data_IF_696946533087
#
_entry.id   IF_696946533087
#
_cell.length_a   1.000
_cell.length_b   1.000
_cell.length_c   1.000
_cell.angle_alpha   90.00
_cell.angle_beta   90.00
_cell.angle_gamma   90.00
#
_symmetry.space_group_name_H-M   'P 1'
#
loop_
_entity.id
_entity.type
_entity.pdbx_description
1 polymer ?
#
# COMPACT_ATOMS: atom_id res chain seq x y z
N UNK A 1 4.84 -3.80 30.40
CA UNK A 1 3.97 -4.63 29.83
C UNK A 1 3.22 -3.78 30.23
N UNK A 2 2.59 -2.74 29.24
CA UNK A 2 1.57 -2.14 29.41
C UNK A 2 0.26 -2.72 28.46
N UNK A 3 -0.45 -3.36 28.66
CA UNK A 3 -1.25 -4.55 28.02
C UNK A 3 -2.27 -3.62 28.45
N UNK A 4 -3.44 -3.41 27.13
CA UNK A 4 -5.02 -3.16 27.52
C UNK A 4 -5.52 -2.19 26.10
N UNK A 5 -6.66 -1.66 26.22
CA UNK A 5 -7.09 -0.68 24.98
C UNK A 5 -7.44 0.21 25.31
N UNK A 6 -6.70 1.13 24.55
CA UNK A 6 -6.49 2.70 24.54
C UNK A 6 -7.08 2.80 23.16
N UNK A 7 -8.33 4.49 23.33
CA UNK A 7 -8.67 5.01 22.74
C UNK A 7 -8.80 6.34 22.72
N UNK A 8 -8.30 6.89 21.39
CA UNK A 8 -7.69 8.03 21.16
C UNK A 8 -8.80 8.79 20.31
N UNK A 9 -9.74 10.21 20.85
CA UNK A 9 -10.58 10.50 19.77
C UNK A 9 -11.27 11.58 19.80
N UNK A 10 -11.24 12.28 18.74
CA UNK A 10 -11.65 14.16 18.88
C UNK A 10 -10.99 15.06 19.98
N UNK A 11 -9.44 14.99 20.07
CA UNK A 11 -8.44 15.54 19.92
C UNK A 11 -7.42 15.96 18.93
N UNK A 12 -7.40 17.38 19.14
CA UNK A 12 -6.75 18.08 18.32
C UNK A 12 -5.68 18.51 18.34
N UNK A 13 -4.30 18.29 17.68
CA UNK A 13 -2.92 18.62 17.95
C UNK A 13 -2.34 16.99 17.51
N UNK A 14 -1.31 16.67 18.55
CA UNK A 14 -0.66 15.61 18.40
C UNK A 14 -0.80 15.04 19.58
N UNK A 15 -0.97 13.64 19.06
CA UNK A 15 -1.13 12.22 20.31
C UNK A 15 -0.24 11.05 19.84
N UNK A 16 0.23 10.90 21.06
CA UNK A 16 1.19 10.13 21.21
C UNK A 16 1.11 8.87 22.56
N UNK A 17 0.85 7.79 21.52
CA UNK A 17 0.56 6.40 22.41
C UNK A 17 1.72 5.33 21.97
N UNK A 18 1.75 4.51 22.99
CA UNK A 18 3.06 3.49 23.46
C UNK A 18 2.22 2.76 24.11
N UNK A 19 2.34 1.59 23.58
CA UNK A 19 1.80 0.18 24.44
C UNK A 19 1.85 -1.18 23.98
N UNK A 20 2.99 -1.94 25.08
CA UNK A 20 3.81 -3.11 24.78
C UNK A 20 2.49 -4.28 23.65
N UNK A 21 0.93 -4.83 24.01
CA UNK A 21 0.27 -5.32 23.73
C UNK A 21 -0.97 -4.65 23.90
N UNK A 22 -1.60 -4.53 22.88
CA UNK A 22 -3.24 -4.73 23.16
C UNK A 22 -4.06 -3.85 21.70
N UNK A 23 -5.10 -3.44 21.80
CA UNK A 23 -6.08 -2.65 21.15
C UNK A 23 -5.93 -1.34 21.03
N UNK A 24 -5.45 -0.20 20.24
CA UNK A 24 -5.51 1.03 19.59
C UNK A 24 -6.54 1.24 19.01
N UNK A 25 -7.17 2.46 19.09
CA UNK A 25 -8.58 2.59 18.43
C UNK A 25 -8.82 4.30 18.32
N UNK A 26 -8.17 4.72 16.89
CA UNK A 26 -8.40 6.02 16.67
C UNK A 26 -9.39 6.39 16.14
N UNK A 27 -10.10 7.54 16.44
CA UNK A 27 -11.27 7.87 15.97
C UNK A 27 -11.50 9.89 15.82
N UNK A 28 -11.70 10.12 14.68
CA UNK A 28 -12.15 11.86 14.42
C UNK A 28 -10.83 12.70 15.35
N UNK A 29 -9.71 12.51 14.43
CA UNK A 29 -8.49 13.23 14.79
C UNK A 29 -8.10 13.80 13.75
N UNK A 30 -8.18 15.38 14.17
CA UNK A 30 -7.32 16.38 12.98
C UNK A 30 -5.93 16.71 13.62
N UNK A 31 -5.23 16.03 13.14
CA UNK A 31 -3.76 16.34 13.58
C UNK A 31 -2.81 15.06 13.48
N UNK A 32 -1.85 14.99 14.37
CA UNK A 32 -0.80 14.06 13.93
C UNK A 32 -0.84 12.97 15.12
N UNK A 33 -0.81 12.16 14.65
CA UNK A 33 -0.85 10.23 15.40
C UNK A 33 0.06 9.58 15.49
N UNK A 34 1.07 9.80 16.42
CA UNK A 34 2.30 8.71 16.46
C UNK A 34 2.15 7.58 17.00
N UNK A 35 1.96 6.24 17.23
CA UNK A 35 1.68 4.61 17.53
C UNK A 35 2.73 4.06 17.40
N UNK A 36 3.21 3.98 18.50
CA UNK A 36 4.09 2.65 19.14
C UNK A 36 3.81 1.44 19.35
N UNK A 37 3.15 0.47 18.92
CA UNK A 37 3.05 -0.94 19.67
C UNK A 37 3.53 -2.06 19.11
N UNK A 38 4.28 -2.65 20.59
CA UNK A 38 4.79 -4.33 19.87
C UNK A 38 4.09 -5.09 19.21
N UNK A 39 2.76 -5.48 19.63
CA UNK A 39 1.76 -6.76 19.32
C UNK A 39 0.25 -6.27 19.64
N UNK A 40 -0.53 -6.15 18.38
CA UNK A 40 -1.98 -5.93 18.64
C UNK A 40 -2.67 -5.69 17.64
N UNK A 41 -3.82 -4.73 17.77
CA UNK A 41 -4.76 -4.24 16.59
C UNK A 41 -4.56 -2.98 16.78
N UNK A 42 -4.12 -2.52 15.76
CA UNK A 42 -5.13 -0.53 15.61
C UNK A 42 -5.88 -0.13 14.61
N UNK A 43 -6.61 0.21 14.91
CA UNK A 43 -7.82 0.96 14.14
C UNK A 43 -7.92 2.16 14.00
N UNK A 44 -7.89 2.62 12.95
CA UNK A 44 -7.66 4.44 12.97
C UNK A 44 -9.08 4.50 11.60
N UNK A 45 -10.05 5.88 11.79
CA UNK A 45 -10.66 6.33 11.30
C UNK A 45 -10.50 7.48 11.36
N UNK A 46 -11.41 8.40 10.30
CA UNK A 46 -11.63 9.38 10.09
C UNK A 46 -10.33 10.59 10.75
N UNK A 47 -9.79 10.72 10.52
CA UNK A 47 -8.37 11.26 10.57
C UNK A 47 -8.07 12.36 9.88
N UNK A 48 -7.86 13.85 10.17
CA UNK A 48 -7.53 14.35 8.80
C UNK A 48 -6.43 15.15 9.07
N UNK A 49 -5.46 14.65 8.55
CA UNK A 49 -3.83 15.17 8.60
C UNK A 49 -3.21 13.70 8.80
N UNK A 50 -1.78 13.77 9.74
CA UNK A 50 -0.90 12.62 9.46
C UNK A 50 -0.52 11.54 10.48
N UNK A 51 -0.40 10.46 10.29
CA UNK A 51 -0.49 9.34 11.12
C UNK A 51 0.86 8.36 10.54
N UNK A 52 1.53 8.01 11.86
CA UNK A 52 2.71 7.35 11.74
C UNK A 52 2.63 6.25 13.10
N UNK A 53 2.80 5.37 12.38
CA UNK A 53 3.04 3.92 13.45
C UNK A 53 4.36 2.85 13.09
N UNK A 54 4.97 2.50 14.53
CA UNK A 54 5.55 1.09 13.77
C UNK A 54 4.88 0.57 15.34
N UNK A 55 4.82 -1.09 14.46
CA UNK A 55 4.27 -1.97 15.45
C UNK A 55 4.85 -3.27 15.08
N UNK A 56 5.52 -4.12 15.69
CA UNK A 56 6.33 -5.40 14.99
C UNK A 56 5.34 -6.67 15.08
N UNK A 57 4.11 -6.65 15.43
CA UNK A 57 3.61 -7.92 15.41
C UNK A 57 1.64 -7.46 15.41
N UNK A 58 1.21 -7.48 14.22
CA UNK A 58 -0.75 -7.15 14.67
C UNK A 58 -1.11 -6.99 13.25
N UNK A 59 -2.47 -6.47 13.67
CA UNK A 59 -3.16 -6.41 12.58
C UNK A 59 -3.77 -4.71 12.74
N UNK A 60 -3.35 -3.73 11.62
CA UNK A 60 -3.59 -2.24 11.10
C UNK A 60 -4.75 -2.43 9.85
N UNK A 61 -5.99 -1.40 10.51
CA UNK A 61 -6.75 -1.12 9.77
C UNK A 61 -6.94 0.06 9.45
N UNK A 62 -6.59 1.26 8.56
CA UNK A 62 -6.41 2.73 8.19
C UNK A 62 -7.95 2.70 7.15
N UNK A 63 -8.71 3.42 7.52
CA UNK A 63 -10.02 3.98 6.80
C UNK A 63 -10.14 5.46 6.86
N UNK A 64 -11.25 6.02 5.98
CA UNK A 64 -11.33 7.32 5.99
C UNK A 64 -10.59 8.52 6.46
N UNK A 65 -9.02 8.36 5.69
CA UNK A 65 -7.75 9.25 6.24
C UNK A 65 -8.25 10.67 5.44
N UNK A 66 -8.58 11.63 5.36
CA UNK A 66 -8.88 12.71 4.45
C UNK A 66 -7.63 13.64 3.97
N UNK A 67 -6.93 13.49 3.16
CA UNK A 67 -5.52 14.03 2.43
C UNK A 67 -6.37 14.56 0.72
N UNK A 68 -6.15 16.25 1.39
CA UNK A 68 -5.89 16.63 0.18
C UNK A 68 -4.90 17.11 -0.77
N UNK A 69 -5.15 16.22 -2.11
CA UNK A 69 -3.75 16.10 -3.05
C UNK A 69 -4.38 17.54 -4.27
N UNK A 70 -3.41 18.67 -3.34
CA UNK A 70 -3.57 19.60 -4.76
C UNK A 70 -1.99 20.79 -4.00
N UNK A 71 -1.16 20.59 -4.05
CA UNK A 71 -0.45 21.26 -3.48
C UNK A 71 -0.33 22.16 -2.66
N UNK A 72 0.03 21.62 -1.53
CA UNK A 72 -0.36 21.43 0.21
C UNK A 72 -0.89 20.07 1.16
N UNK A 73 0.03 19.56 1.35
CA UNK A 73 0.21 17.90 1.78
C UNK A 73 -0.91 18.14 2.99
N UNK A 74 -2.10 17.36 3.09
CA UNK A 74 -2.75 16.89 4.00
C UNK A 74 -3.02 15.51 3.71
N UNK A 75 -2.95 14.36 4.86
CA UNK A 75 -2.95 12.70 4.55
C UNK A 75 -1.86 12.24 4.10
N UNK A 76 -0.95 12.02 5.37
CA UNK A 76 0.37 10.92 5.07
C UNK A 76 0.04 10.06 6.04
N UNK A 77 0.31 8.78 5.74
CA UNK A 77 0.56 7.36 6.32
C UNK A 77 1.68 6.75 5.93
N UNK A 78 2.47 7.20 7.18
CA UNK A 78 3.86 6.13 7.68
C UNK A 78 3.75 5.12 8.12
N UNK A 79 3.90 3.49 8.09
CA UNK A 79 3.27 2.52 8.55
C UNK A 79 4.66 1.92 8.51
N UNK A 80 5.64 0.97 9.54
CA UNK A 80 6.51 0.76 9.82
C UNK A 80 6.28 -0.61 10.58
N UNK A 81 5.88 -2.32 9.97
CA UNK A 81 5.08 -3.22 10.83
C UNK A 81 6.04 -4.58 10.30
N UNK A 82 7.02 -5.07 11.23
CA UNK A 82 7.63 -6.10 11.34
C UNK A 82 6.95 -7.59 10.36
N UNK A 83 5.76 -7.92 11.16
CA UNK A 83 4.65 -9.03 10.92
C UNK A 83 3.27 -8.66 11.01
N UNK A 84 2.35 -9.19 9.67
CA UNK A 84 1.31 -9.17 10.08
C UNK A 84 0.40 -8.51 9.22
N UNK A 85 -0.60 -7.63 9.12
CA UNK A 85 -2.03 -7.62 7.94
C UNK A 85 -2.15 -5.98 8.26
N UNK A 86 -1.87 -5.36 7.10
CA UNK A 86 -2.10 -4.09 6.54
C UNK A 86 -3.58 -3.91 5.69
N UNK A 87 -4.57 -3.07 6.19
CA UNK A 87 -5.64 -2.75 5.47
C UNK A 87 -6.06 -0.86 5.40
N UNK A 88 -5.85 -0.76 4.12
CA UNK A 88 -6.18 0.45 3.94
C UNK A 88 -7.30 0.82 2.82
N UNK A 89 -8.36 1.78 3.56
CA UNK A 89 -9.33 2.05 2.57
C UNK A 89 -9.85 3.17 2.72
N UNK A 90 -10.38 3.97 1.54
CA UNK A 90 -10.68 5.54 1.71
C UNK A 90 -9.44 6.21 2.18
N UNK A 91 -8.46 6.39 2.02
CA UNK A 91 -7.50 7.17 2.14
C UNK A 91 -6.31 7.84 0.77
N UNK A 92 -7.25 8.73 0.73
CA UNK A 92 -6.82 9.84 -0.27
C UNK A 92 -5.94 10.49 0.28
N UNK A 93 -4.13 10.20 -0.89
CA UNK A 93 -3.10 11.09 0.06
C UNK A 93 -2.02 10.43 -0.81
N UNK A 94 -0.82 10.49 0.27
CA UNK A 94 0.62 9.97 -0.03
C UNK A 94 0.72 8.70 1.71
N UNK A 95 0.58 7.55 0.92
CA UNK A 95 0.90 6.01 1.70
C UNK A 95 1.77 5.33 1.46
N UNK A 96 3.11 5.53 3.14
CA UNK A 96 4.46 5.14 2.68
C UNK A 96 3.79 3.69 3.85
N UNK A 97 4.34 2.55 3.20
CA UNK A 97 4.66 1.58 4.05
C UNK A 97 5.88 0.58 3.73
N UNK A 98 6.17 0.43 5.31
CA UNK A 98 7.68 -0.84 5.01
C UNK A 98 6.87 -1.95 6.00
N UNK A 99 6.69 -3.22 5.43
CA UNK A 99 6.97 -4.42 5.66
C UNK A 99 7.30 -5.60 6.12
N UNK A 100 7.76 -6.14 6.92
CA UNK A 100 9.19 -7.75 6.38
C UNK A 100 8.03 -8.71 5.79
N UNK A 101 7.27 -8.92 6.61
CA UNK A 101 6.28 -10.32 6.50
C UNK A 101 4.82 -10.15 6.30
N UNK A 102 3.64 -10.05 5.94
CA UNK A 102 2.01 -10.31 5.93
C UNK A 102 1.36 -10.07 4.73
N UNK A 103 0.47 -9.59 4.78
CA UNK A 103 -0.20 -9.32 3.72
C UNK A 103 -0.74 -7.82 4.03
N UNK A 104 -0.78 -6.91 2.99
CA UNK A 104 -1.36 -5.79 2.65
C UNK A 104 -2.41 -5.59 1.17
N UNK A 105 -3.82 -5.02 2.15
CA UNK A 105 -4.45 -5.16 1.17
C UNK A 105 -5.24 -3.54 1.34
N UNK A 106 -5.00 -2.92 -0.18
CA UNK A 106 -4.94 -1.67 -0.51
C UNK A 106 -6.42 -1.78 -1.45
N UNK A 107 -7.78 -1.01 -0.88
CA UNK A 107 -8.67 -0.56 -1.66
C UNK A 107 -9.62 1.18 -1.71
N UNK A 108 -9.65 1.24 -3.08
CA UNK A 108 -10.15 2.63 -3.19
C UNK A 108 -9.36 4.01 -2.34
N UNK A 109 -8.08 3.84 -2.60
CA UNK A 109 -6.93 4.76 -2.11
C UNK A 109 -6.57 5.42 -3.33
N UNK A 110 -6.68 6.70 -3.73
CA UNK A 110 -6.22 7.57 -4.89
C UNK A 110 -5.07 7.92 -4.31
N UNK A 111 -4.01 8.48 -5.32
CA UNK A 111 -2.91 8.78 -4.78
C UNK A 111 -1.79 8.67 -5.14
N UNK A 112 -0.54 8.53 -4.23
CA UNK A 112 0.76 8.06 -4.26
C UNK A 112 1.01 6.60 -3.23
N UNK A 113 0.73 5.55 -3.34
CA UNK A 113 1.68 4.71 -2.77
C UNK A 113 2.85 3.96 -3.06
N UNK A 114 3.77 4.45 -2.07
CA UNK A 114 5.09 3.09 -2.21
C UNK A 114 4.69 2.39 -0.87
N UNK A 115 5.50 1.11 -0.95
CA UNK A 115 5.32 0.07 -0.53
C UNK A 115 6.54 -1.15 -0.78
N UNK A 116 7.17 -1.41 0.38
CA UNK A 116 8.58 -1.92 0.61
C UNK A 116 7.75 -3.40 1.09
N UNK A 117 8.34 -4.29 0.72
CA UNK A 117 8.12 -5.88 1.72
C UNK A 117 8.70 -7.14 1.20
N UNK A 118 9.68 -7.26 2.23
CA UNK A 118 10.34 -8.28 2.13
C UNK A 118 9.52 -9.49 1.57
N UNK A 119 8.38 -10.50 2.35
CA UNK A 119 7.72 -11.67 2.49
C UNK A 119 6.05 -11.58 2.60
N UNK A 120 5.39 -11.94 1.20
CA UNK A 120 4.18 -11.67 1.55
C UNK A 120 3.01 -11.65 0.51
N UNK A 121 1.89 -10.83 0.51
CA UNK A 121 0.72 -10.85 -0.09
C UNK A 121 0.37 -9.53 -0.51
N UNK A 122 0.30 -8.23 -1.38
CA UNK A 122 0.23 -7.34 -2.03
C UNK A 122 -1.23 -7.41 -2.50
N UNK A 123 -2.23 -6.84 -2.37
CA UNK A 123 -3.54 -6.49 -3.01
C UNK A 123 -3.98 -5.10 -3.14
N UNK A 124 -4.00 -4.74 -4.45
CA UNK A 124 -4.37 -3.36 -4.87
C UNK A 124 -5.50 -3.12 -5.51
N UNK A 125 -6.31 -2.35 -5.57
CA UNK A 125 -7.43 -2.54 -6.35
C UNK A 125 -8.34 -1.08 -5.92
N UNK A 126 -8.85 -0.56 -6.79
CA UNK A 126 -9.31 1.05 -7.39
C UNK A 126 -8.25 2.46 -6.95
N UNK A 127 -6.94 1.83 -6.87
CA UNK A 127 -6.06 2.81 -6.69
C UNK A 127 -5.92 3.80 -7.92
N UNK A 128 -6.39 4.76 -8.39
CA UNK A 128 -5.91 5.96 -9.27
C UNK A 128 -5.41 6.59 -8.96
N UNK A 129 -4.09 6.97 -9.35
CA UNK A 129 -2.59 7.52 -9.45
C UNK A 129 -0.82 7.00 -9.56
N UNK A 130 -0.22 6.93 -8.54
CA UNK A 130 0.86 6.12 -9.04
C UNK A 130 1.51 4.63 -7.88
N UNK A 131 1.59 4.32 -8.11
CA UNK A 131 2.10 2.67 -7.15
C UNK A 131 3.59 2.69 -7.35
N UNK A 132 3.99 2.62 -6.34
CA UNK A 132 5.86 2.41 -6.18
C UNK A 132 5.58 1.04 -5.09
N UNK A 133 6.22 -0.67 -5.85
CA UNK A 133 6.45 -1.27 -5.09
C UNK A 133 7.45 -2.38 -5.16
N UNK A 134 8.32 -2.37 -4.11
CA UNK A 134 9.47 -3.39 -4.15
C UNK A 134 9.08 -4.20 -3.21
N UNK A 135 9.18 -5.62 -3.88
CA UNK A 135 9.09 -6.98 -2.95
C UNK A 135 10.30 -8.15 -3.10
N UNK A 136 10.66 -8.87 -2.22
CA UNK A 136 11.73 -10.08 -2.98
C UNK A 136 10.55 -11.37 -2.47
N UNK A 137 9.39 -11.37 -2.16
CA UNK A 137 9.22 -12.56 -2.46
C UNK A 137 7.85 -12.57 -1.97
N UNK A 138 7.13 -13.20 -2.98
CA UNK A 138 5.64 -13.12 -2.74
C UNK A 138 4.38 -13.37 -3.97
N UNK A 139 3.42 -12.67 -3.62
CA UNK A 139 1.95 -12.59 -4.72
C UNK A 139 2.19 -11.10 -4.68
N UNK A 140 1.96 -10.26 -5.92
CA UNK A 140 0.78 -9.00 -5.70
C UNK A 140 -0.15 -9.10 -6.87
N UNK A 141 -0.97 -8.65 -6.70
CA UNK A 141 -2.29 -8.54 -7.25
C UNK A 141 -2.87 -7.30 -7.67
N UNK A 142 -2.58 -6.79 -8.74
CA UNK A 142 -3.13 -5.33 -8.95
C UNK A 142 -4.22 -4.82 -9.88
N UNK A 143 -5.04 -4.21 -9.75
CA UNK A 143 -6.17 -4.60 -10.53
C UNK A 143 -6.94 -2.98 -10.23
N UNK A 144 -7.78 -2.62 -11.44
CA UNK A 144 -8.22 -1.23 -11.60
C UNK A 144 -7.57 -0.07 -10.89
N UNK A 145 -6.37 0.22 -11.79
CA UNK A 145 -5.28 1.01 -10.65
C UNK A 145 -4.96 1.69 -12.63
N UNK A 146 -6.01 2.92 -12.97
CA UNK A 146 -5.27 3.80 -13.49
C UNK A 146 -4.42 4.75 -13.19
N UNK A 147 -2.72 4.85 -13.90
CA UNK A 147 -1.97 5.66 -13.98
C UNK A 147 -0.81 4.84 -13.78
N UNK A 148 0.28 4.81 -13.19
CA UNK A 148 1.69 4.75 -13.00
C UNK A 148 1.73 3.42 -12.25
N UNK A 149 2.39 2.22 -12.46
CA UNK A 149 2.85 1.23 -11.79
C UNK A 149 3.97 1.24 -12.22
N UNK A 150 4.79 0.98 -11.03
CA UNK A 150 6.27 0.39 -10.77
C UNK A 150 6.84 -0.43 -9.76
N UNK A 151 7.13 -1.92 -10.24
CA UNK A 151 6.98 -3.21 -9.44
C UNK A 151 8.42 -3.74 -9.63
N UNK A 152 8.94 -3.95 -8.52
CA UNK A 152 10.08 -4.54 -9.00
C UNK A 152 9.97 -5.73 -7.69
N UNK A 153 9.99 -7.39 -8.48
CA UNK A 153 10.42 -8.28 -7.49
C UNK A 153 11.49 -9.42 -7.89
N UNK A 154 11.88 -9.77 -6.42
CA UNK A 154 12.57 -11.24 -6.94
C UNK A 154 12.31 -12.37 -7.32
N UNK A 155 11.45 -12.75 -6.65
CA UNK A 155 10.75 -14.03 -6.64
C UNK A 155 8.96 -14.27 -6.70
N UNK A 156 8.61 -14.49 -7.23
CA UNK A 156 7.13 -14.59 -6.93
C UNK A 156 5.97 -14.67 -8.20
N UNK A 157 4.81 -14.02 -8.03
CA UNK A 157 3.51 -14.33 -9.23
C UNK A 157 3.03 -12.94 -8.80
N UNK A 158 3.43 -12.08 -10.34
CA UNK A 158 2.31 -10.76 -10.49
C UNK A 158 1.10 -10.83 -11.36
N UNK A 159 0.14 -10.50 -10.63
CA UNK A 159 -1.15 -10.32 -11.76
C UNK A 159 -1.29 -8.86 -11.72
N UNK A 160 -1.46 -8.36 -12.73
CA UNK A 160 -2.21 -7.06 -13.30
C UNK A 160 -2.86 -6.84 -13.96
N UNK A 161 -4.34 -6.34 -14.20
CA UNK A 161 -5.28 -6.24 -14.71
C UNK A 161 -5.96 -4.79 -14.44
N UNK A 162 -6.97 -4.51 -15.66
CA UNK A 162 -7.82 -2.94 -15.87
C UNK A 162 -7.03 -2.10 -15.05
N UNK A 163 -5.67 -1.68 -15.71
CA UNK A 163 -4.36 -0.50 -15.19
C UNK A 163 -4.51 -0.05 -16.63
N UNK A 164 -5.28 0.60 -17.23
CA UNK A 164 -4.98 1.73 -18.18
C UNK A 164 -3.68 2.86 -17.88
N UNK A 165 -2.70 2.72 -18.22
CA UNK A 165 -1.73 3.75 -18.39
C UNK A 165 -2.49 5.26 -18.82
N UNK A 166 -1.78 6.09 -18.49
CA UNK A 166 -1.77 7.61 -18.88
C UNK A 166 -1.21 7.30 -20.04
N UNK A 167 -2.00 8.35 -21.04
CA UNK A 167 -1.64 8.97 -22.82
C UNK A 167 -0.17 9.24 -22.92
N UNK A 168 0.44 8.82 -22.40
CA UNK A 168 2.17 9.01 -22.78
C UNK A 168 2.43 7.71 -22.35
N UNK A 169 3.88 6.94 -22.73
CA UNK A 169 4.66 6.08 -22.29
C UNK A 169 5.18 6.53 -21.03
N UNK A 170 4.04 5.31 -19.82
CA UNK A 170 3.96 5.55 -19.24
C UNK A 170 2.91 4.95 -18.29
N UNK A 171 2.98 3.46 -18.60
CA UNK A 171 3.24 2.49 -17.15
C UNK A 171 4.40 1.58 -17.91
N UNK A 172 5.44 1.64 -17.60
CA UNK A 172 5.78 1.83 -16.34
C UNK A 172 6.60 0.80 -15.73
N UNK A 173 7.94 0.19 -15.16
CA UNK A 173 8.39 -1.33 -15.42
C UNK A 173 7.89 -2.16 -14.16
N UNK A 174 7.48 -3.36 -15.19
CA UNK A 174 7.34 -4.55 -13.47
C UNK A 174 8.68 -5.27 -14.26
N UNK A 175 9.37 -5.25 -13.57
CA UNK A 175 10.71 -6.00 -13.27
C UNK A 175 10.52 -7.52 -12.19
N UNK A 176 10.31 -8.62 -12.48
CA UNK A 176 10.73 -9.88 -12.15
C UNK A 176 11.91 -10.56 -12.14
N UNK A 177 12.89 -11.25 -11.25
CA UNK A 177 13.94 -12.20 -11.28
C UNK A 177 13.47 -13.44 -11.93
N UNK A 178 12.65 -13.94 -10.34
CA UNK A 178 12.04 -15.12 -10.97
C UNK A 178 10.61 -15.36 -11.00
N UNK A 179 9.65 -16.15 -11.50
CA UNK A 179 8.28 -16.14 -11.26
C UNK A 179 7.55 -16.34 -12.40
N UNK A 180 5.99 -15.66 -12.11
CA UNK A 180 4.57 -15.26 -13.07
C UNK A 180 4.29 -14.25 -13.49
N UNK A 181 4.14 -13.85 -14.39
CA UNK A 181 4.10 -12.40 -15.09
C UNK A 181 2.60 -12.59 -15.60
N UNK A 182 0.82 -12.14 -15.07
CA UNK A 182 -0.04 -11.73 -15.59
C UNK A 182 -0.33 -10.82 -15.72
N UNK A 183 -0.59 -10.07 -17.20
CA UNK A 183 -0.88 -8.98 -17.08
C UNK A 183 -2.31 -8.95 -18.11
N UNK A 184 -3.47 -8.70 -17.95
CA UNK A 184 -4.75 -8.48 -18.74
C UNK A 184 -5.50 -7.36 -18.53
N UNK A 185 -6.07 -6.76 -19.72
CA UNK A 185 -6.69 -5.55 -20.49
C UNK A 185 -5.81 -4.56 -19.47
N UNK A 186 -4.59 -4.33 -19.95
CA UNK A 186 -4.09 -3.03 -19.44
C UNK A 186 -3.77 -2.20 -20.65
N UNK A 187 -4.02 -1.24 -21.11
CA UNK A 187 -3.07 -0.36 -22.57
C UNK A 187 -2.27 -0.06 -21.73
N UNK A 188 -1.46 0.44 -22.68
CA UNK A 188 0.11 1.52 -22.69
C UNK A 188 0.73 0.52 -21.62
N UNK A 189 0.81 -0.73 -21.34
CA UNK A 189 2.20 -1.03 -20.75
C UNK A 189 3.51 -1.31 -21.68
N UNK A 190 4.37 -0.41 -20.94
CA UNK A 190 5.78 -0.07 -22.02
C UNK A 190 6.70 -1.28 -21.87
N UNK A 191 6.73 -2.05 -20.58
CA UNK A 191 8.12 -2.35 -20.24
C UNK A 191 7.50 -3.92 -19.42
N UNK A 192 7.66 -5.45 -19.28
CA UNK A 192 8.06 -6.32 -18.62
C UNK A 192 8.84 -7.00 -18.56
N UNK A 193 10.06 -6.79 -17.64
CA UNK A 193 11.03 -7.96 -17.42
C UNK A 193 10.80 -9.01 -16.67
N UNK A 194 11.40 -9.97 -17.24
CA UNK A 194 11.66 -11.72 -16.42
C UNK A 194 12.82 -12.42 -16.45
N UNK A 195 13.31 -11.94 -15.98
CA UNK A 195 14.93 -13.10 -16.32
C UNK A 195 14.62 -14.62 -16.23
N UNK A 196 13.68 -15.18 -15.42
CA UNK A 196 13.37 -16.45 -15.60
C UNK A 196 12.18 -16.98 -15.31
N UNK A 197 10.68 -17.13 -16.25
CA UNK A 197 9.69 -17.65 -15.74
C UNK A 197 8.53 -17.51 -16.67
N UNK A 198 7.77 -17.12 -16.80
CA UNK A 198 6.51 -17.67 -17.52
C UNK A 198 5.84 -16.11 -17.78
N UNK A 199 6.06 -15.66 -18.85
CA UNK A 199 4.76 -13.92 -18.68
C UNK A 199 3.77 -14.54 -19.69
N UNK A 200 2.22 -14.03 -19.09
CA UNK A 200 0.78 -14.14 -20.12
C UNK A 200 0.63 -12.95 -19.98
N UNK A 201 0.12 -12.59 -21.69
CA UNK A 201 -0.30 -11.21 -21.72
C UNK A 201 -1.58 -11.59 -22.17
N UNK A 202 -2.70 -10.92 -22.11
CA UNK A 202 -4.28 -11.20 -23.16
C UNK A 202 -4.40 -9.44 -22.97
N UNK A 203 -5.05 -9.13 -23.93
CA UNK A 203 -5.62 -7.47 -23.83
C UNK A 203 -5.09 -6.42 -24.03
N UNK A 204 -3.85 -6.56 -24.17
CA UNK A 204 -2.72 -5.29 -24.20
C UNK A 204 -2.44 -4.42 -25.38
N UNK A 205 -3.23 -3.77 -25.58
CA UNK A 205 -2.83 -2.79 -26.88
C UNK A 205 -1.44 -1.58 -26.88
N UNK A 206 -0.29 -2.21 -27.47
CA UNK A 206 1.08 -1.72 -26.88
C UNK A 206 1.97 -2.51 -27.75
N UNK A 207 2.96 -2.07 -27.53
CA UNK A 207 4.71 -2.74 -27.97
C UNK A 207 5.29 -3.02 -26.47
N UNK A 208 5.24 -4.19 -25.95
CA UNK A 208 5.95 -5.08 -24.66
C UNK A 208 7.16 -5.14 -25.02
N UNK A 209 8.03 -4.77 -24.24
CA UNK A 209 9.45 -5.38 -24.87
C UNK A 209 9.44 -6.15 -23.70
N UNK A 210 10.27 -7.62 -23.34
CA UNK A 210 10.42 -8.41 -22.86
C UNK A 210 12.07 -8.97 -22.92
#
# INVERSE_FOLDING_TARGET
MDTGVVVVSNTPGVDEVGIDTGVVVVSGVPGVIELGIDTGVVEVSGVAGVIELGMDTGVVVVSGVAGVIELGVTGVIELGIDTGVVVLSDTPGVDELGMDTGVVVVSDVPGVIELGMDTGVVEVSGVPGVIELGMDTGVVVVSGVPGVIELGMDTGVVVVSDTPGVDTPGVDELGIDTGVVVVSDTPGVDEVGIDTGVVVVSGVPGVIEL
#
